data_IF_923570095391
#
_entry.id   IF_923570095391
#
_cell.length_a   1.000
_cell.length_b   1.000
_cell.length_c   1.000
_cell.angle_alpha   90.00
_cell.angle_beta   90.00
_cell.angle_gamma   90.00
#
_symmetry.space_group_name_H-M   'P 1'
#
loop_
_entity.id
_entity.type
_entity.pdbx_description
1 polymer ?
#
# COMPACT_ATOMS: atom_id res chain seq x y z
N UNK A 1 1.79 10.52 18.88
CA UNK A 1 0.78 9.22 18.58
C UNK A 1 -0.64 9.54 17.83
N UNK A 2 -0.66 9.15 17.13
CA UNK A 2 -1.74 9.37 16.16
C UNK A 2 -3.65 8.25 16.44
N UNK A 3 -4.25 8.30 16.35
CA UNK A 3 -5.94 7.46 16.64
C UNK A 3 -5.49 6.58 16.09
N UNK A 4 -6.16 5.31 16.76
CA UNK A 4 -6.65 3.92 16.11
C UNK A 4 -7.14 4.09 14.69
N UNK A 5 -6.59 3.27 14.10
CA UNK A 5 -7.85 2.86 12.38
C UNK A 5 -9.11 2.07 13.40
N UNK A 6 -10.15 2.79 12.41
CA UNK A 6 -11.50 2.18 12.56
C UNK A 6 -11.68 1.31 11.62
N UNK A 7 -12.09 0.00 12.55
CA UNK A 7 -12.24 -1.52 11.23
C UNK A 7 -13.93 -1.69 11.38
N UNK A 8 -14.34 -1.08 12.25
CA UNK A 8 -15.80 -0.96 12.68
C UNK A 8 -16.74 -1.68 11.14
N UNK A 9 -16.34 -1.05 10.00
CA UNK A 9 -17.14 -1.02 9.10
C UNK A 9 -17.07 -3.07 8.67
N UNK A 10 -15.87 -3.72 9.31
CA UNK A 10 -15.29 -5.12 8.20
C UNK A 10 -15.49 -5.96 9.26
N UNK A 11 -15.88 -5.38 10.75
CA UNK A 11 -16.10 -6.36 12.10
C UNK A 11 -17.02 -7.64 11.80
N UNK A 12 -16.61 -8.70 11.86
CA UNK A 12 -17.35 -9.89 10.94
C UNK A 12 -16.99 -10.27 10.10
N UNK A 13 -16.42 -9.64 9.05
CA UNK A 13 -16.14 -10.29 7.47
C UNK A 13 -15.18 -10.53 6.92
N UNK A 14 -14.50 -11.63 7.89
CA UNK A 14 -13.10 -11.97 7.45
C UNK A 14 -12.84 -12.41 6.39
N UNK A 15 -13.93 -13.56 6.13
CA UNK A 15 -14.13 -14.76 5.08
C UNK A 15 -14.81 -14.14 3.75
N UNK A 16 -15.05 -12.73 3.84
CA UNK A 16 -15.46 -12.06 2.24
C UNK A 16 -13.89 -11.42 1.92
N UNK A 17 -13.49 -11.89 0.86
CA UNK A 17 -12.26 -11.38 0.25
C UNK A 17 -12.11 -10.06 0.15
N UNK A 18 -13.06 -9.39 -0.42
CA UNK A 18 -13.47 -8.12 -0.91
C UNK A 18 -13.44 -7.36 0.59
N UNK A 19 -14.08 -7.57 1.47
CA UNK A 19 -13.81 -6.37 2.32
C UNK A 19 -12.66 -6.73 3.55
N UNK A 20 -11.75 -7.64 3.06
CA UNK A 20 -10.38 -7.70 3.68
C UNK A 20 -9.26 -6.93 2.99
N UNK A 21 -9.55 -6.89 1.36
CA UNK A 21 -8.59 -6.11 0.53
C UNK A 21 -9.21 -4.39 0.88
N UNK A 22 -10.68 -4.13 0.64
CA UNK A 22 -11.10 -2.78 1.37
C UNK A 22 -10.38 -2.03 2.97
N UNK A 23 -10.28 -2.98 3.87
CA UNK A 23 -9.71 -2.92 5.45
C UNK A 23 -8.41 -2.55 5.21
N UNK A 24 -8.02 -3.51 4.03
CA UNK A 24 -6.11 -3.63 4.06
C UNK A 24 -5.65 -2.24 3.58
N UNK A 25 -6.74 -1.41 2.74
CA UNK A 25 -6.49 -0.59 1.91
C UNK A 25 -6.39 0.75 2.54
N UNK A 26 -7.54 0.46 3.41
CA UNK A 26 -7.66 1.74 4.53
C UNK A 26 -6.91 1.66 5.52
N UNK A 27 -6.26 0.79 6.26
CA UNK A 27 -4.99 1.01 6.29
C UNK A 27 -3.95 1.35 5.96
N UNK A 28 -3.70 1.13 4.70
CA UNK A 28 -2.40 1.69 4.09
C UNK A 28 -2.60 3.08 3.72
N UNK A 29 -3.40 3.58 3.80
CA UNK A 29 -4.35 5.37 3.73
C UNK A 29 -3.76 5.69 4.81
N UNK A 30 -4.59 5.17 5.96
CA UNK A 30 -3.94 6.08 7.14
C UNK A 30 -2.66 5.99 7.59
N UNK A 31 -1.36 5.22 7.16
CA UNK A 31 -0.41 5.12 7.75
C UNK A 31 0.30 5.89 6.81
N UNK A 32 -0.49 6.47 5.46
CA UNK A 32 0.43 6.72 4.23
C UNK A 32 0.04 8.48 5.31
N UNK A 33 -0.97 8.67 5.19
CA UNK A 33 -1.67 9.99 5.94
C UNK A 33 -0.54 10.48 7.20
N UNK A 34 -0.14 9.20 8.36
CA UNK A 34 0.77 9.49 9.51
C UNK A 34 2.24 9.94 9.29
N UNK A 35 2.79 9.12 7.83
CA UNK A 35 3.75 9.41 7.39
C UNK A 35 3.93 10.63 6.30
N UNK A 36 3.47 11.02 6.01
CA UNK A 36 2.92 12.50 5.26
C UNK A 36 3.48 13.67 6.48
N UNK A 37 2.60 13.59 7.81
CA UNK A 37 2.47 14.45 8.84
C UNK A 37 4.09 14.07 9.26
N UNK A 38 5.10 12.58 9.48
CA UNK A 38 6.13 12.46 10.02
C UNK A 38 7.05 12.82 9.49
N UNK A 39 6.79 13.05 8.13
CA UNK A 39 8.15 13.45 7.04
C UNK A 39 7.93 15.15 6.85
N UNK A 40 6.59 15.96 6.85
CA UNK A 40 6.22 16.99 6.95
C UNK A 40 6.44 17.08 5.08
N UNK A 41 5.96 16.07 4.26
CA UNK A 41 5.65 16.15 2.94
C UNK A 41 4.50 15.22 2.50
N UNK A 42 3.64 15.62 1.30
CA UNK A 42 2.66 14.89 1.00
C UNK A 42 2.96 13.78 0.23
N UNK A 43 2.40 12.43 0.02
CA UNK A 43 2.37 11.45 -0.53
C UNK A 43 2.14 11.90 -2.08
N UNK A 44 2.53 11.10 -3.05
CA UNK A 44 2.64 10.67 -4.31
C UNK A 44 0.90 10.64 -4.90
N UNK A 45 0.52 11.83 -5.85
CA UNK A 45 -0.99 11.06 -5.78
C UNK A 45 -1.38 9.76 -6.85
N UNK A 46 -0.30 9.22 -7.06
CA UNK A 46 -0.69 8.00 -7.79
C UNK A 46 0.54 6.85 -6.74
N UNK A 47 -0.44 5.93 -6.31
CA UNK A 47 0.00 4.75 -5.20
C UNK A 47 0.55 4.40 -6.04
N UNK A 48 2.09 3.51 -5.38
CA UNK A 48 2.53 2.74 -6.34
C UNK A 48 1.49 1.34 -6.13
N UNK A 49 1.68 0.86 -7.81
CA UNK A 49 0.93 -0.57 -8.23
C UNK A 49 2.49 -1.28 -8.45
N UNK A 50 2.77 -2.57 -7.66
CA UNK A 50 3.48 -3.62 -8.54
C UNK A 50 3.42 -4.17 -9.45
N UNK A 51 2.15 -4.52 -9.54
CA UNK A 51 1.66 -4.87 -10.51
C UNK A 51 1.90 -4.73 -12.73
N UNK A 52 1.59 -2.79 -11.85
CA UNK A 52 1.68 -2.01 -12.96
C UNK A 52 3.05 -1.42 -13.37
N UNK A 53 3.86 -1.67 -12.19
CA UNK A 53 5.49 -1.07 -12.04
C UNK A 53 6.26 -2.27 -13.53
N UNK A 54 7.24 -1.00 -13.97
CA UNK A 54 8.49 -1.90 -14.41
C UNK A 54 9.64 -2.74 -13.60
N UNK A 55 9.13 -2.92 -12.35
CA UNK A 55 10.15 -3.70 -11.59
C UNK A 55 9.92 -5.00 -11.88
N UNK A 56 10.75 -6.30 -11.65
CA UNK A 56 10.99 -7.48 -11.47
C UNK A 56 10.19 -7.88 -10.23
N UNK A 57 9.50 -9.06 -10.98
CA UNK A 57 7.94 -9.64 -10.15
C UNK A 57 8.13 -10.56 -9.33
N UNK A 58 9.59 -10.69 -9.05
CA UNK A 58 10.66 -11.56 -7.98
C UNK A 58 11.95 -10.68 -8.15
N UNK A 59 12.11 -10.34 -6.35
CA UNK A 59 13.29 -9.70 -5.55
C UNK A 59 15.02 -9.73 -6.64
N UNK A 60 14.67 -9.99 -7.68
CA UNK A 60 16.14 -9.84 -8.91
C UNK A 60 16.05 -8.94 -9.50
N UNK A 61 16.53 -7.95 -8.52
CA UNK A 61 16.76 -6.08 -9.64
C UNK A 61 17.87 -6.28 -9.97
N UNK A 62 18.68 -6.90 -10.38
CA UNK A 62 20.00 -6.68 -10.84
C UNK A 62 19.47 -7.42 -12.55
N UNK A 63 18.62 -8.49 -12.49
CA UNK A 63 18.15 -8.98 -14.21
C UNK A 63 17.64 -8.26 -14.94
N UNK A 64 16.78 -7.11 -14.31
CA UNK A 64 15.79 -6.26 -15.17
C UNK A 64 16.60 -4.95 -15.97
N UNK A 65 18.06 -4.54 -15.32
CA UNK A 65 18.79 -3.59 -15.82
C UNK A 65 19.75 -4.41 -17.29
N UNK A 66 20.06 -5.73 -17.13
CA UNK A 66 20.43 -6.11 -18.48
C UNK A 66 19.64 -6.25 -19.32
N UNK A 67 18.67 -6.24 -19.66
CA UNK A 67 17.70 -6.65 -20.84
C UNK A 67 17.27 -4.98 -21.64
N UNK A 68 17.85 -4.34 -20.52
CA UNK A 68 17.71 -2.73 -21.73
C UNK A 68 19.36 -2.58 -22.03
N UNK A 69 20.38 -2.97 -22.07
CA UNK A 69 21.12 -3.08 -22.63
C UNK A 69 21.43 -3.73 -23.68
#
# INVERSE_FOLDING_TARGET
MGPAVDLSPWQGKSDDLEAVEQAAEHIMDRITELLEILRGQKAPAIRFDPKSSDLPRIGNFKKAKRAKS
#
